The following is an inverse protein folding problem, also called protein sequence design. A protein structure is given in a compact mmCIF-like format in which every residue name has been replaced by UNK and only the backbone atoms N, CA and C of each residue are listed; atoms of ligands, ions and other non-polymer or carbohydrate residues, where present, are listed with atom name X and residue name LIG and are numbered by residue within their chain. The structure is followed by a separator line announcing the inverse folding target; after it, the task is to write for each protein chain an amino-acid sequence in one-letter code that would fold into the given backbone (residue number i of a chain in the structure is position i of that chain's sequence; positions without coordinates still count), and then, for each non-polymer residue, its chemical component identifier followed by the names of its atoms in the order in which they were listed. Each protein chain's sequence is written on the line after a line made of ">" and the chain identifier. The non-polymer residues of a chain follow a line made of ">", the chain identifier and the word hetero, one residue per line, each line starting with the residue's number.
data_IF_729526763966
#
_entry.id   IF_729526763966
#
_cell.length_a   1.000
_cell.length_b   1.000
_cell.length_c   1.000
_cell.angle_alpha   90.00
_cell.angle_beta   90.00
_cell.angle_gamma   90.00
#
_symmetry.space_group_name_H-M   'P 1'
#
loop_
_entity.id
_entity.type
_entity.pdbx_description
1 polymer ?
#
# COMPACT_ATOMS: atom_id res chain seq x y z
N UNK A 1 -44.56 -53.60 -15.66
CA UNK A 1 -43.30 -54.27 -16.49
C UNK A 1 -42.31 -53.14 -17.48
N UNK A 2 -40.95 -53.47 -17.08
CA UNK A 2 -39.52 -53.48 -17.82
C UNK A 2 -39.05 -52.72 -16.43
N UNK A 3 -37.98 -53.51 -16.45
CA UNK A 3 -36.89 -52.94 -15.12
C UNK A 3 -35.32 -52.88 -16.13
N UNK A 4 -35.15 -51.69 -16.07
CA UNK A 4 -34.01 -50.89 -16.57
C UNK A 4 -32.76 -50.85 -15.94
N UNK A 5 -32.01 -52.02 -15.65
CA UNK A 5 -31.03 -52.38 -14.79
C UNK A 5 -29.54 -50.84 -15.69
N UNK A 6 -29.41 -50.37 -14.55
CA UNK A 6 -27.95 -49.12 -14.74
C UNK A 6 -26.95 -50.23 -14.21
N UNK A 7 -25.71 -50.29 -15.59
CA UNK A 7 -24.41 -51.39 -14.74
C UNK A 7 -23.51 -50.04 -14.75
N UNK A 8 -23.27 -50.72 -13.08
CA UNK A 8 -21.57 -49.73 -12.82
C UNK A 8 -20.34 -50.38 -13.56
N UNK A 9 -19.90 -49.44 -14.47
CA UNK A 9 -18.55 -49.42 -14.77
C UNK A 9 -17.94 -49.43 -13.82
N UNK A 10 -17.25 -50.27 -13.12
CA UNK A 10 -15.78 -50.29 -12.13
C UNK A 10 -14.45 -49.82 -12.82
N UNK A 11 -13.46 -49.16 -13.01
CA UNK A 11 -12.32 -48.27 -13.56
C UNK A 11 -11.29 -48.55 -12.69
N UNK A 12 -11.07 -49.81 -12.43
CA UNK A 12 -9.42 -50.32 -12.12
C UNK A 12 -8.25 -49.56 -11.99
N UNK A 13 -7.94 -48.41 -11.73
CA UNK A 13 -6.65 -48.04 -11.98
C UNK A 13 -5.28 -48.87 -11.21
N UNK A 14 -4.64 -49.45 -11.87
CA UNK A 14 -3.48 -50.42 -11.93
C UNK A 14 -2.55 -49.32 -11.55
N UNK A 15 -1.69 -49.50 -9.97
CA UNK A 15 -0.96 -48.39 -9.33
C UNK A 15 1.04 -49.03 -10.08
N UNK A 16 1.01 -48.68 -10.84
CA UNK A 16 2.38 -48.26 -11.43
C UNK A 16 3.43 -48.16 -10.27
N UNK A 17 4.17 -48.71 -9.73
CA UNK A 17 5.71 -48.69 -8.52
C UNK A 17 6.36 -48.46 -9.10
N UNK A 18 7.27 -47.53 -9.41
CA UNK A 18 8.61 -47.23 -10.31
C UNK A 18 9.84 -47.27 -9.12
N UNK A 19 10.38 -48.18 -8.93
CA UNK A 19 11.94 -48.38 -8.18
C UNK A 19 12.58 -47.27 -8.88
N UNK A 20 13.26 -46.21 -7.94
CA UNK A 20 14.55 -45.59 -8.38
C UNK A 20 15.51 -45.60 -7.21
N UNK A 21 15.93 -46.58 -7.25
CA UNK A 21 17.24 -46.46 -6.35
C UNK A 21 18.60 -45.36 -7.26
N UNK A 22 19.09 -44.77 -6.34
CA UNK A 22 20.18 -44.08 -6.78
C UNK A 22 20.44 -43.24 -5.68
N UNK A 23 21.63 -43.11 -4.36
CA UNK A 23 21.98 -41.94 -3.74
C UNK A 23 23.18 -41.60 -5.01
N UNK A 24 23.62 -40.27 -4.98
CA UNK A 24 24.87 -40.25 -5.34
C UNK A 24 25.57 -39.30 -4.29
N UNK A 25 27.18 -40.56 -3.99
CA UNK A 25 27.84 -40.15 -3.05
C UNK A 25 28.46 -38.90 -2.66
N UNK A 26 28.30 -37.81 -1.56
CA UNK A 26 29.80 -36.86 -1.36
C UNK A 26 30.92 -37.05 -1.85
N UNK A 27 30.95 -36.25 -2.61
CA UNK A 27 32.35 -35.98 -3.09
C UNK A 27 32.92 -34.33 -2.74
N UNK A 28 32.98 -33.84 -1.52
CA UNK A 28 33.34 -32.61 -1.04
C UNK A 28 34.92 -32.38 -1.00
N UNK A 29 35.72 -32.45 -2.03
CA UNK A 29 37.24 -32.22 -1.76
C UNK A 29 37.35 -30.66 -1.02
N UNK A 30 38.50 -31.01 -0.19
CA UNK A 30 38.74 -29.87 0.38
C UNK A 30 39.90 -28.71 -0.34
N UNK A 31 39.33 -27.66 -0.53
CA UNK A 31 40.13 -26.45 -1.08
C UNK A 31 41.15 -25.59 -0.32
N UNK A 32 41.76 -25.69 0.37
CA UNK A 32 42.88 -24.99 1.20
C UNK A 32 42.73 -23.76 1.43
N UNK A 33 43.01 -23.61 3.13
CA UNK A 33 42.91 -21.69 3.57
C UNK A 33 44.05 -20.98 2.67
N UNK A 34 43.69 -20.11 1.47
CA UNK A 34 44.78 -19.27 0.96
C UNK A 34 44.59 -17.92 1.69
N UNK A 35 45.68 -17.41 2.84
CA UNK A 35 45.82 -16.47 3.61
C UNK A 35 45.86 -15.41 2.75
N UNK A 36 44.80 -14.12 2.23
CA UNK A 36 45.15 -12.98 2.06
C UNK A 36 44.54 -11.71 3.06
N UNK A 37 45.66 -11.18 3.12
CA UNK A 37 46.44 -10.37 4.04
C UNK A 37 44.97 -8.89 3.92
N UNK A 38 44.47 -8.49 4.94
CA UNK A 38 43.63 -7.41 4.76
C UNK A 38 44.91 -6.34 4.48
N UNK A 39 44.38 -5.33 3.78
CA UNK A 39 44.90 -3.95 3.48
C UNK A 39 44.85 -2.90 5.13
N UNK A 40 45.82 -2.71 5.65
CA UNK A 40 45.77 -1.44 6.80
C UNK A 40 45.26 -0.42 6.05
N UNK A 41 44.09 0.31 6.51
CA UNK A 41 44.04 1.86 6.15
C UNK A 41 44.60 2.22 7.20
N UNK A 42 45.36 2.98 6.86
CA UNK A 42 45.97 4.28 7.47
C UNK A 42 44.93 5.02 8.15
N UNK A 43 44.66 5.52 9.40
CA UNK A 43 43.36 6.87 9.60
C UNK A 43 44.97 7.76 10.22
N UNK A 44 44.78 8.90 9.46
CA UNK A 44 45.90 9.75 9.50
C UNK A 44 44.74 11.22 9.35
N UNK A 45 44.05 11.58 10.48
CA UNK A 45 42.80 12.71 10.13
C UNK A 45 42.66 12.80 12.33
N UNK A 46 42.39 14.37 12.31
CA UNK A 46 42.27 14.54 13.34
C UNK A 46 40.85 14.17 14.02
N UNK A 47 40.80 13.26 15.33
CA UNK A 47 39.34 12.62 15.45
C UNK A 47 38.55 13.55 15.80
N UNK A 48 37.01 13.43 15.86
CA UNK A 48 36.07 14.23 16.50
C UNK A 48 36.07 14.42 17.81
N UNK A 49 36.32 13.87 18.75
CA UNK A 49 36.74 14.65 19.87
C UNK A 49 38.28 14.66 20.48
N UNK A 50 38.50 15.62 19.89
CA UNK A 50 39.84 15.99 20.75
C UNK A 50 39.95 17.58 21.31
N UNK A 51 39.80 17.80 22.50
CA UNK A 51 39.41 18.76 22.97
C UNK A 51 40.89 19.91 22.82
N UNK A 52 40.61 21.06 22.49
CA UNK A 52 41.21 22.02 21.89
C UNK A 52 42.20 22.46 23.23
N UNK A 53 43.56 21.97 23.55
CA UNK A 53 44.33 22.65 24.24
C UNK A 53 44.14 23.96 24.21
N UNK A 54 44.57 24.56 25.48
CA UNK A 54 45.01 25.88 26.44
C UNK A 54 46.04 26.68 25.71
N UNK A 55 45.12 27.63 24.70
CA UNK A 55 46.32 28.53 23.95
C UNK A 55 45.97 30.10 24.84
N UNK A 56 46.24 30.72 25.04
CA UNK A 56 46.41 32.03 26.09
C UNK A 56 45.80 33.51 24.71
N UNK A 57 45.10 34.53 25.09
CA UNK A 57 44.54 34.73 24.09
C UNK A 57 45.43 36.03 23.66
N UNK A 58 45.69 36.38 22.58
CA UNK A 58 46.68 37.68 22.40
C UNK A 58 45.60 38.38 22.21
N UNK A 59 45.89 39.88 23.03
CA UNK A 59 44.86 41.26 23.41
C UNK A 59 44.85 41.75 21.66
N UNK A 60 44.06 41.92 21.19
CA UNK A 60 43.52 42.82 19.86
C UNK A 60 42.25 43.72 20.35
N UNK A 61 42.71 45.32 20.75
CA UNK A 61 41.75 46.15 20.83
C UNK A 61 40.45 46.44 19.35
N UNK A 62 39.50 46.95 19.77
CA UNK A 62 38.11 46.15 18.75
C UNK A 62 38.77 47.55 18.09
N UNK A 63 38.08 48.31 16.90
CA UNK A 63 37.32 49.14 16.23
C UNK A 63 36.59 49.04 16.01
N UNK A 64 35.50 49.70 16.79
CA UNK A 64 34.07 50.00 16.94
C UNK A 64 33.86 50.42 15.42
N UNK A 65 33.14 49.99 14.30
CA UNK A 65 32.04 50.15 13.91
C UNK A 65 30.38 49.87 13.76
N UNK A 66 29.77 50.93 14.89
CA UNK A 66 28.35 50.86 14.67
C UNK A 66 27.84 50.63 13.29
N UNK A 67 27.26 49.64 12.93
CA UNK A 67 26.28 49.15 11.92
C UNK A 67 25.10 48.76 12.62
N UNK A 68 24.06 49.48 12.50
CA UNK A 68 22.36 48.48 13.12
C UNK A 68 22.36 47.23 12.60
N UNK A 69 22.47 45.72 13.37
CA UNK A 69 22.27 45.04 13.18
C UNK A 69 20.31 44.74 13.00
N UNK A 70 20.01 45.11 11.69
CA UNK A 70 18.89 44.74 11.01
C UNK A 70 18.82 43.10 11.52
N UNK A 71 17.47 42.74 12.58
CA UNK A 71 17.12 41.84 12.86
C UNK A 71 16.47 40.81 11.72
N UNK A 72 17.14 40.18 11.14
CA UNK A 72 16.43 39.69 9.95
C UNK A 72 15.59 38.18 10.43
N UNK A 73 14.74 38.15 11.65
CA UNK A 73 14.65 37.51 12.00
C UNK A 73 12.71 37.77 11.40
N UNK A 74 12.49 38.85 11.30
CA UNK A 74 10.84 39.15 10.95
C UNK A 74 10.64 38.92 9.20
N UNK A 75 10.43 38.04 8.59
CA UNK A 75 9.84 37.53 7.58
C UNK A 75 9.87 36.00 7.37
N UNK A 76 9.86 35.26 7.97
CA UNK A 76 9.67 34.00 7.12
C UNK A 76 8.12 34.09 7.34
N UNK A 77 7.55 34.13 5.88
CA UNK A 77 6.13 34.05 5.98
C UNK A 77 6.31 32.31 6.42
N UNK A 78 5.10 32.30 7.46
CA UNK A 78 4.94 30.57 7.20
C UNK A 78 4.07 30.58 6.24
N UNK A 79 5.01 29.89 5.30
CA UNK A 79 4.87 28.86 4.15
C UNK A 79 4.09 27.66 4.53
N UNK A 80 2.60 28.13 3.90
CA UNK A 80 1.94 27.39 4.51
C UNK A 80 2.09 25.84 3.96
N UNK A 81 2.20 24.73 5.14
CA UNK A 81 2.94 23.30 4.13
C UNK A 81 2.31 22.72 2.97
N UNK A 82 3.46 22.35 2.20
CA UNK A 82 2.87 22.08 0.92
C UNK A 82 1.38 21.21 0.79
N UNK A 83 0.20 21.65 0.24
CA UNK A 83 -0.97 20.85 0.17
C UNK A 83 -0.66 18.94 0.49
N UNK A 84 -0.87 18.19 0.68
CA UNK A 84 -0.90 16.55 0.83
C UNK A 84 -1.69 16.52 -0.40
N UNK A 85 -0.90 15.49 -0.85
CA UNK A 85 -1.17 14.59 -2.11
C UNK A 85 -2.69 14.18 -1.96
N UNK A 86 -3.66 14.15 -2.89
CA UNK A 86 -5.28 13.66 -3.16
C UNK A 86 -4.99 12.52 -2.18
N UNK A 87 -4.45 11.49 -2.73
CA UNK A 87 -4.35 9.74 -2.16
C UNK A 87 -4.53 10.02 -0.41
N UNK A 88 -3.74 10.82 -0.16
CA UNK A 88 -3.62 11.57 1.06
C UNK A 88 -5.01 11.83 1.98
N UNK A 89 -5.47 13.03 1.21
CA UNK A 89 -6.38 13.62 1.84
C UNK A 89 -7.95 13.03 1.66
N UNK A 90 -8.00 12.37 0.57
CA UNK A 90 -9.38 11.40 0.19
C UNK A 90 -8.95 9.99 0.62
N UNK A 91 -7.96 9.90 1.59
CA UNK A 91 -8.25 8.65 1.95
C UNK A 91 -9.02 8.22 2.82
N UNK A 92 -10.11 7.19 2.94
CA UNK A 92 -11.34 7.10 3.46
C UNK A 92 -10.87 7.12 4.87
N UNK A 93 -11.85 7.32 5.73
CA UNK A 93 -12.13 7.62 7.42
C UNK A 93 -13.03 6.73 8.15
N UNK A 94 -14.02 6.14 7.40
CA UNK A 94 -15.38 5.23 7.64
C UNK A 94 -15.42 4.26 6.56
N UNK A 95 -16.02 3.12 6.64
CA UNK A 95 -16.13 2.46 5.61
C UNK A 95 -17.62 3.05 4.79
N UNK A 96 -18.56 3.67 4.78
CA UNK A 96 -19.23 4.48 3.98
C UNK A 96 -18.39 5.49 2.34
N UNK A 97 -17.36 5.40 2.95
CA UNK A 97 -16.32 6.39 1.85
C UNK A 97 -15.72 5.72 1.42
N UNK A 98 -15.71 4.18 1.35
CA UNK A 98 -14.72 3.10 0.83
C UNK A 98 -15.42 2.71 -0.31
N UNK A 99 -15.63 3.36 -1.67
CA UNK A 99 -15.94 3.47 -2.75
C UNK A 99 -15.94 1.90 -3.33
N UNK A 100 -16.81 1.38 -3.76
CA UNK A 100 -17.11 0.23 -4.90
C UNK A 100 -16.80 -1.42 -4.29
N UNK A 101 -16.75 -1.44 -2.62
CA UNK A 101 -16.18 -2.49 -1.55
C UNK A 101 -17.46 -2.73 -0.96
N UNK A 102 -18.83 -2.75 -1.57
CA UNK A 102 -20.31 -2.99 -0.68
C UNK A 102 -20.17 -4.44 -0.16
N UNK A 103 -19.62 -5.56 -0.97
CA UNK A 103 -19.59 -7.10 -0.93
C UNK A 103 -17.92 -6.95 0.69
N UNK A 104 -17.58 -6.11 0.84
CA UNK A 104 -16.59 -5.91 2.09
C UNK A 104 -16.88 -5.65 3.16
N UNK A 105 -17.40 -4.19 2.33
CA UNK A 105 -17.56 -3.25 4.04
C UNK A 105 -19.37 -3.73 4.60
N UNK A 106 -20.10 -3.84 3.94
CA UNK A 106 -21.63 -4.25 4.36
C UNK A 106 -21.59 -5.34 5.41
N UNK A 107 -21.02 -6.33 4.75
CA UNK A 107 -20.73 -7.54 6.34
C UNK A 107 -19.49 -7.77 7.41
N UNK A 108 -18.63 -6.70 7.14
CA UNK A 108 -18.07 -6.18 8.09
C UNK A 108 -18.57 -5.02 8.87
N UNK A 109 -19.25 -4.50 8.75
CA UNK A 109 -20.03 -3.16 9.39
C UNK A 109 -21.21 -4.08 10.45
N UNK A 110 -22.10 -5.16 9.71
CA UNK A 110 -23.25 -6.32 10.20
C UNK A 110 -22.11 -6.50 11.24
N UNK A 111 -21.11 -7.30 11.41
CA UNK A 111 -20.37 -8.09 12.12
C UNK A 111 -20.25 -6.94 13.67
N UNK A 112 -19.68 -6.12 13.02
CA UNK A 112 -19.14 -5.19 14.16
C UNK A 112 -20.74 -4.63 14.89
N UNK A 113 -21.56 -4.25 14.55
CA UNK A 113 -22.90 -4.47 15.27
C UNK A 113 -23.04 -5.51 15.79
N UNK A 114 -23.27 -6.22 15.25
CA UNK A 114 -23.79 -7.82 16.23
C UNK A 114 -23.35 -8.42 16.88
N UNK A 115 -21.99 -7.38 17.23
CA UNK A 115 -20.76 -8.13 18.12
C UNK A 115 -20.07 -9.31 17.84
N UNK A 116 -19.74 -9.80 16.39
CA UNK A 116 -19.08 -11.12 16.00
C UNK A 116 -17.98 -10.49 15.53
N UNK A 117 -17.25 -10.07 16.02
CA UNK A 117 -15.67 -9.75 16.05
C UNK A 117 -14.71 -10.71 15.99
N UNK A 118 -14.15 -11.06 14.76
CA UNK A 118 -12.77 -12.32 14.86
C UNK A 118 -11.89 -12.18 15.27
N UNK A 119 -11.06 -12.74 15.43
CA UNK A 119 -9.32 -12.31 15.97
C UNK A 119 -8.70 -12.54 15.07
N UNK A 120 -8.98 -12.80 14.13
CA UNK A 120 -8.17 -12.31 12.37
C UNK A 120 -8.70 -12.38 11.16
N UNK A 121 -8.44 -11.26 10.26
CA UNK A 121 -9.17 -11.19 8.94
C UNK A 121 -7.70 -11.14 8.21
N UNK A 122 -7.78 -11.50 6.65
CA UNK A 122 -7.37 -11.36 5.54
C UNK A 122 -7.85 -10.89 4.47
N UNK A 123 -7.28 -9.30 3.98
CA UNK A 123 -7.57 -8.68 3.34
C UNK A 123 -7.29 -8.83 2.02
N UNK A 124 -7.53 -9.28 1.02
CA UNK A 124 -7.00 -9.40 -0.05
C UNK A 124 -7.32 -8.86 -1.52
N UNK A 125 -6.84 -8.57 -2.54
CA UNK A 125 -6.92 -7.89 -3.57
C UNK A 125 -5.94 -7.00 -4.23
N UNK A 126 -6.06 -6.45 -5.74
CA UNK A 126 -5.30 -5.63 -6.29
C UNK A 126 -4.77 -4.26 -5.30
N UNK A 127 -3.61 -3.72 -5.92
CA UNK A 127 -2.91 -2.99 -5.03
C UNK A 127 -4.19 -1.19 -4.99
N UNK A 128 -4.57 -0.22 -4.38
CA UNK A 128 -4.91 0.72 -3.79
C UNK A 128 -6.66 0.59 -3.94
N UNK A 129 -6.57 -0.66 -3.93
CA UNK A 129 -8.66 -0.87 -3.75
C UNK A 129 -8.83 -0.65 -2.39
N UNK A 130 -8.22 0.00 -1.43
CA UNK A 130 -8.57 0.28 -0.01
C UNK A 130 -8.03 -0.87 1.18
N UNK A 131 -7.39 -1.69 1.02
CA UNK A 131 -7.14 -2.42 2.05
C UNK A 131 -6.77 -2.40 3.27
N UNK A 132 -5.29 -1.19 3.27
CA UNK A 132 -4.94 -0.91 4.21
C UNK A 132 -5.98 0.21 5.13
N UNK A 133 -6.34 1.02 4.47
CA UNK A 133 -7.57 1.91 4.78
C UNK A 133 -8.68 1.22 5.53
N UNK A 134 -9.28 0.17 5.04
CA UNK A 134 -10.29 -0.43 5.67
C UNK A 134 -9.84 -1.29 6.62
N UNK A 135 -8.02 -1.62 6.72
CA UNK A 135 -7.71 -1.69 8.19
C UNK A 135 -8.04 -1.40 9.01
N UNK A 136 -7.15 0.21 9.09
CA UNK A 136 -7.14 1.31 9.67
C UNK A 136 -8.79 1.17 10.49
N UNK A 137 -9.65 1.47 9.39
CA UNK A 137 -11.00 1.75 9.86
C UNK A 137 -11.83 0.75 10.75
N UNK A 138 -11.29 -0.62 10.79
CA UNK A 138 -11.88 -1.45 11.09
C UNK A 138 -11.51 -1.86 12.68
N UNK A 139 -9.73 -0.92 12.81
CA UNK A 139 -9.66 -0.82 14.43
C UNK A 139 -9.96 0.33 14.69
N UNK A 140 -10.76 1.35 14.65
CA UNK A 140 -10.88 2.39 14.62
C UNK A 140 -12.57 2.02 15.58
N UNK A 141 -13.17 1.57 14.48
CA UNK A 141 -14.74 1.06 14.67
C UNK A 141 -14.46 -0.32 16.19
N UNK A 142 -13.04 -0.80 15.89
CA UNK A 142 -12.78 -1.83 17.32
C UNK A 142 -12.74 -1.40 18.65
N UNK A 143 -11.94 -0.46 18.95
CA UNK A 143 -11.46 0.48 19.72
C UNK A 143 -12.34 1.69 19.94
N UNK A 144 -12.80 1.99 19.31
CA UNK A 144 -13.77 3.12 19.69
C UNK A 144 -14.85 2.94 21.24
N UNK A 145 -14.91 4.06 22.17
CA UNK A 145 -14.86 3.77 23.60
C UNK A 145 -16.15 3.48 23.44
N UNK A 146 -17.24 3.76 22.39
CA UNK A 146 -18.96 3.34 22.00
C UNK A 146 -18.83 2.00 21.55
N UNK A 147 -17.63 1.58 20.78
CA UNK A 147 -17.56 0.39 19.88
C UNK A 147 -17.60 -0.99 20.77
N UNK A 148 -17.28 -2.32 20.35
CA UNK A 148 -17.26 -2.20 18.36
C UNK A 148 -18.81 -1.84 18.08
N UNK A 149 -18.40 -0.87 16.77
CA UNK A 149 -19.87 -0.28 16.47
C UNK A 149 -19.10 0.07 14.72
N UNK A 150 -19.98 -0.06 13.91
CA UNK A 150 -19.93 -0.15 12.21
C UNK A 150 -19.72 2.26 12.00
N UNK A 151 -19.98 2.41 13.04
CA UNK A 151 -19.66 4.08 13.20
C UNK A 151 -19.11 4.37 14.20
N UNK A 152 -17.67 5.04 14.27
CA UNK A 152 -17.14 5.29 15.47
C UNK A 152 -17.23 6.37 15.67
N UNK A 153 -17.16 6.91 16.89
CA UNK A 153 -17.60 8.15 17.21
C UNK A 153 -17.20 9.49 16.61
N UNK A 154 -16.10 9.21 16.30
CA UNK A 154 -15.16 9.99 16.29
C UNK A 154 -14.50 11.11 16.95
N UNK A 155 -14.43 11.46 18.31
CA UNK A 155 -14.49 11.93 19.31
C UNK A 155 -13.65 11.35 20.17
N UNK A 156 -13.92 10.35 20.61
CA UNK A 156 -12.63 9.82 21.48
C UNK A 156 -11.20 9.65 21.17
N UNK A 157 -10.16 9.43 22.31
CA UNK A 157 -8.97 9.50 21.93
C UNK A 157 -8.53 8.41 20.59
N UNK A 158 -9.10 7.24 20.24
CA UNK A 158 -8.68 5.86 20.27
C UNK A 158 -9.36 6.13 17.98
N UNK A 159 -10.32 7.07 18.60
CA UNK A 159 -10.82 7.93 17.01
C UNK A 159 -10.38 8.49 16.23
N UNK A 160 -9.67 9.42 17.19
CA UNK A 160 -8.70 10.53 16.89
C UNK A 160 -7.39 10.52 16.39
N UNK A 161 -6.90 9.28 17.45
CA UNK A 161 -4.98 8.89 16.68
C UNK A 161 -5.46 7.85 15.69
N UNK A 162 -6.88 7.21 15.17
CA UNK A 162 -6.62 6.58 14.22
C UNK A 162 -7.66 7.28 13.11
N UNK A 163 -7.75 8.12 12.65
CA UNK A 163 -8.50 9.72 12.03
C UNK A 163 -7.34 9.88 10.49
N UNK A 164 -7.78 10.27 9.57
CA UNK A 164 -6.91 10.66 8.71
C UNK A 164 -6.24 11.94 9.69
N UNK A 165 -4.70 11.39 8.66
CA UNK A 165 -4.11 12.84 9.73
C UNK A 165 -3.87 12.44 10.94
N UNK A 166 -4.37 11.74 11.59
CA UNK A 166 -4.11 11.28 13.35
C UNK A 166 -2.37 10.55 13.63
N UNK A 167 -2.02 11.27 15.09
CA UNK A 167 -0.57 10.41 15.25
C UNK A 167 -0.88 8.90 15.23
N UNK A 168 -1.38 8.22 14.89
CA UNK A 168 -1.77 6.77 15.11
C UNK A 168 -1.63 6.26 16.75
N UNK A 169 -2.10 5.64 16.66
CA UNK A 169 -2.03 4.54 18.22
C UNK A 169 -1.50 3.58 18.55
N UNK A 170 -0.92 3.71 20.00
CA UNK A 170 0.15 2.82 20.54
C UNK A 170 -0.27 1.31 20.61
N UNK A 171 -1.73 1.20 20.25
CA UNK A 171 -2.35 -0.42 20.64
C UNK A 171 -2.57 -0.95 19.19
N UNK A 172 -2.59 0.27 18.42
CA UNK A 172 -2.91 -0.21 16.65
C UNK A 172 -1.55 -0.20 15.70
N UNK A 173 -0.81 -1.26 15.41
CA UNK A 173 0.63 -1.68 15.23
C UNK A 173 0.66 -2.15 13.51
N UNK A 174 0.85 -0.84 13.01
CA UNK A 174 0.87 -1.19 11.36
C UNK A 174 2.53 -1.74 11.03
N UNK A 175 2.76 -2.90 10.33
CA UNK A 175 3.23 -3.27 10.13
C UNK A 175 3.81 -3.39 8.61
N UNK A 176 4.67 -3.04 8.42
CA UNK A 176 5.20 -3.44 6.53
C UNK A 176 5.72 -4.20 6.42
N UNK A 177 5.21 -5.74 6.03
CA UNK A 177 6.48 -7.32 5.61
C UNK A 177 7.23 -6.64 4.85
N UNK A 178 6.99 -6.24 3.54
CA UNK A 178 8.39 -5.50 2.90
C UNK A 178 9.93 -5.42 3.78
N UNK A 179 9.44 -4.47 4.50
CA UNK A 179 10.67 -3.80 5.32
C UNK A 179 10.97 -4.94 6.74
N UNK A 180 9.83 -5.34 7.38
CA UNK A 180 9.44 -6.60 8.52
C UNK A 180 8.62 -7.74 8.24
N UNK A 181 9.46 -8.62 7.44
CA UNK A 181 8.59 -10.04 6.97
C UNK A 181 9.60 -11.22 7.88
N UNK A 182 10.81 -10.51 8.51
CA UNK A 182 11.53 -11.98 8.80
C UNK A 182 11.33 -12.40 9.98
N UNK A 183 11.40 -13.07 10.34
CA UNK A 183 11.50 -14.48 11.83
C UNK A 183 11.82 -13.45 12.90
N UNK A 184 12.49 -12.46 12.94
CA UNK A 184 13.09 -11.99 14.00
C UNK A 184 11.82 -10.76 14.33
N UNK A 185 11.30 -10.26 13.52
CA UNK A 185 10.38 -9.19 13.82
C UNK A 185 8.84 -10.45 13.84
N UNK A 186 8.19 -11.12 13.40
CA UNK A 186 7.73 -12.49 14.10
C UNK A 186 7.69 -12.72 14.80
N UNK A 187 9.07 -12.95 15.61
CA UNK A 187 9.15 -12.98 17.39
C UNK A 187 8.94 -12.07 17.93
N UNK A 188 9.47 -10.92 17.62
CA UNK A 188 8.99 -9.99 18.17
C UNK A 188 7.86 -9.03 18.85
N UNK A 189 7.04 -9.81 17.56
CA UNK A 189 5.36 -9.44 17.40
C UNK A 189 4.58 -10.36 18.22
N UNK A 190 5.24 -11.58 18.58
CA UNK A 190 4.56 -12.43 19.01
C UNK A 190 4.70 -12.38 20.58
N UNK A 191 5.78 -11.61 21.21
CA UNK A 191 5.86 -12.03 22.55
C UNK A 191 5.24 -10.15 22.69
N UNK A 192 5.42 -9.30 21.89
CA UNK A 192 4.34 -7.87 22.02
C UNK A 192 2.57 -8.54 22.51
N UNK A 193 2.60 -9.47 21.36
CA UNK A 193 0.76 -9.60 21.89
C UNK A 193 0.43 -9.82 22.72
N UNK A 194 1.15 -10.66 24.05
CA UNK A 194 0.55 -10.71 25.11
C UNK A 194 0.66 -9.79 25.96
N UNK A 195 1.15 -8.81 25.63
CA UNK A 195 0.99 -7.44 26.59
C UNK A 195 -0.25 -6.88 26.33
N UNK A 196 -0.87 -6.40 27.23
CA UNK A 196 -2.78 -5.73 27.10
C UNK A 196 -1.84 -4.45 26.45
N UNK A 197 -3.31 -4.26 25.98
CA UNK A 197 -3.19 -2.81 25.70
C UNK A 197 -3.29 -1.30 26.84
N UNK A 198 -2.89 -0.83 26.01
CA UNK A 198 -2.24 0.50 27.16
C UNK A 198 -3.58 1.54 27.05
N UNK A 199 -4.62 1.90 26.40
CA UNK A 199 -5.61 2.50 26.59
C UNK A 199 -6.41 2.28 25.45
N UNK A 200 -6.47 1.21 24.76
CA UNK A 200 -7.59 0.77 23.36
C UNK A 200 -8.03 -0.54 24.06
N UNK A 201 -9.66 -0.70 23.43
CA UNK A 201 -9.93 -2.16 24.23
C UNK A 201 -9.09 -3.81 23.26
N UNK A 202 -8.50 -3.33 22.35
CA UNK A 202 -8.24 -4.45 21.56
C UNK A 202 -6.20 -3.81 21.09
N UNK A 203 -5.68 -4.73 21.25
CA UNK A 203 -4.33 -4.63 20.95
C UNK A 203 -4.94 -4.89 19.05
N UNK A 204 -4.17 -4.15 18.05
CA UNK A 204 -4.41 -4.58 16.66
C UNK A 204 -3.49 -4.32 15.75
N UNK A 205 -3.01 -5.75 15.48
CA UNK A 205 -1.86 -5.45 14.44
C UNK A 205 -2.23 -5.59 12.64
N UNK A 206 -1.58 -4.55 12.48
CA UNK A 206 -2.00 -4.58 11.06
C UNK A 206 -0.67 -5.28 10.05
N UNK A 207 -0.76 -6.06 9.31
CA UNK A 207 0.48 -6.49 8.34
C UNK A 207 -0.41 -6.31 7.19
N UNK A 208 0.68 -5.31 6.76
CA UNK A 208 0.71 -4.89 5.35
C UNK A 208 1.49 -5.36 4.16
N UNK A 209 0.94 -5.59 3.06
CA UNK A 209 1.58 -6.48 2.02
C UNK A 209 2.53 -8.25 2.88
N UNK A 210 1.55 -8.82 3.23
CA UNK A 210 1.43 -10.10 4.20
C UNK A 210 2.16 -11.22 3.46
N UNK A 211 2.01 -10.77 2.29
CA UNK A 211 2.65 -11.73 0.97
C UNK A 211 4.09 -11.83 1.18
N UNK A 212 5.00 -10.99 1.65
CA UNK A 212 6.67 -10.71 1.89
C UNK A 212 6.88 -11.07 3.23
N UNK A 213 5.97 -11.45 4.20
CA UNK A 213 6.36 -12.59 5.62
C UNK A 213 6.80 -14.13 5.23
N UNK A 214 8.08 -14.23 5.79
CA UNK A 214 8.72 -15.56 4.99
C UNK A 214 8.12 -16.52 5.80
N UNK A 215 8.29 -17.82 5.11
CA UNK A 215 7.23 -18.72 5.64
C UNK A 215 7.73 -19.24 6.97
N UNK A 216 8.54 -19.20 7.05
CA UNK A 216 9.54 -18.98 9.04
C UNK A 216 9.67 -17.89 9.75
N UNK A 217 8.76 -17.01 9.36
CA UNK A 217 7.86 -15.73 10.12
C UNK A 217 6.44 -16.10 10.34
N UNK A 218 6.18 -16.50 9.78
CA UNK A 218 4.68 -16.84 9.80
C UNK A 218 4.10 -18.39 10.81
N UNK A 219 5.35 -19.15 10.74
CA UNK A 219 5.32 -19.98 11.63
C UNK A 219 5.62 -19.64 13.07
N UNK A 220 5.91 -19.05 12.76
CA UNK A 220 6.73 -17.70 14.49
C UNK A 220 5.20 -17.90 15.14
N UNK A 221 4.34 -16.93 14.04
CA UNK A 221 2.93 -15.97 14.60
C UNK A 221 1.57 -17.69 14.59
N UNK A 222 2.06 -18.56 13.45
CA UNK A 222 0.77 -19.41 14.02
C UNK A 222 0.11 -19.55 15.07
N UNK A 223 0.98 -19.60 16.24
CA UNK A 223 0.40 -19.92 17.72
C UNK A 223 -0.15 -19.29 18.00
N UNK A 224 0.11 -17.70 17.79
CA UNK A 224 -1.09 -16.73 18.20
C UNK A 224 -1.90 -16.78 17.27
N UNK A 225 -1.90 -17.11 16.46
CA UNK A 225 -3.24 -16.78 15.30
C UNK A 225 -3.64 -17.88 15.65
N UNK A 226 -3.66 -19.07 16.17
CA UNK A 226 -4.62 -19.98 16.28
C UNK A 226 -4.74 -19.67 17.99
N UNK A 227 -4.39 -19.09 19.01
CA UNK A 227 -5.11 -19.05 20.25
C UNK A 227 -4.54 -17.87 20.51
N UNK A 228 -5.13 -16.67 19.85
CA UNK A 228 -4.68 -15.53 20.13
C UNK A 228 -5.07 -15.43 21.97
N UNK A 229 -4.24 -14.04 22.64
CA UNK A 229 -4.88 -13.64 23.63
C UNK A 229 -6.32 -12.53 23.07
N UNK A 230 -7.29 -12.98 24.10
CA UNK A 230 -8.42 -12.65 23.85
C UNK A 230 -8.79 -11.10 23.33
N UNK A 231 -7.55 -10.23 23.77
CA UNK A 231 -7.36 -8.39 23.24
C UNK A 231 -6.56 -7.98 22.25
N UNK A 232 -6.48 -9.43 21.56
CA UNK A 232 -5.23 -9.46 20.41
C UNK A 232 -5.95 -9.75 19.06
N UNK A 233 -5.64 -8.58 17.89
CA UNK A 233 -6.47 -8.95 16.75
C UNK A 233 -5.65 -8.62 15.60
N UNK A 234 -5.94 -9.43 14.62
CA UNK A 234 -5.08 -9.62 13.63
C UNK A 234 -5.52 -9.58 12.27
N UNK A 235 -5.08 -8.55 11.24
CA UNK A 235 -5.57 -7.98 9.83
C UNK A 235 -4.07 -7.94 8.96
N UNK A 236 -4.16 -9.28 8.07
CA UNK A 236 -3.43 -9.21 6.92
C UNK A 236 -3.67 -8.41 5.62
N UNK A 237 -3.07 -7.74 5.08
CA UNK A 237 -3.47 -6.79 3.72
C UNK A 237 -2.45 -7.64 2.87
N UNK A 238 -2.32 -8.10 1.97
CA UNK A 238 -2.08 -8.86 0.83
C UNK A 238 -2.48 -8.63 -0.47
N UNK A 239 -1.92 -8.14 -1.90
CA UNK A 239 -1.90 -8.24 -3.42
C UNK A 239 -1.94 -10.07 -3.91
N UNK A 240 -1.59 -10.83 -2.96
CA UNK A 240 -1.11 -11.88 -3.00
C UNK A 240 -1.40 -13.19 -2.44
N UNK A 241 -2.60 -13.04 -2.54
CA UNK A 241 -3.57 -13.91 -1.34
C UNK A 241 -3.02 -15.40 -1.39
N UNK A 242 -2.24 -15.95 -2.51
CA UNK A 242 -1.89 -16.99 -2.62
C UNK A 242 -0.54 -17.81 -2.02
N UNK A 243 -0.05 -16.31 -1.57
CA UNK A 243 1.65 -16.50 -1.06
C UNK A 243 1.61 -16.69 0.25
N UNK A 244 0.24 -15.94 1.08
CA UNK A 244 0.06 -16.55 2.46
C UNK A 244 -0.42 -17.92 2.69
N UNK A 245 0.30 -18.34 3.35
CA UNK A 245 0.82 -19.81 4.04
C UNK A 245 -0.87 -20.43 3.88
N UNK A 246 -1.23 -22.06 4.18
CA UNK A 246 -3.16 -22.15 3.78
C UNK A 246 -3.31 -22.11 5.30
N UNK A 247 -2.07 -22.53 6.34
CA UNK A 247 -2.31 -22.10 7.93
C UNK A 247 -3.11 -20.66 8.51
N UNK A 248 -2.31 -19.89 7.55
CA UNK A 248 -2.95 -18.73 8.12
C UNK A 248 -4.38 -18.13 7.14
N UNK A 249 -4.51 -18.49 6.26
CA UNK A 249 -5.68 -18.30 5.59
C UNK A 249 -7.08 -19.02 5.98
N UNK A 250 -6.79 -20.39 6.25
CA UNK A 250 -7.88 -21.08 6.90
C UNK A 250 -8.45 -20.92 8.62
N UNK A 251 -7.09 -19.63 9.25
CA UNK A 251 -8.18 -19.41 9.91
C UNK A 251 -8.13 -17.77 10.20
N UNK A 252 -7.97 -17.58 9.27
CA UNK A 252 -8.70 -15.76 8.70
C UNK A 252 -10.34 -15.48 8.24
N UNK A 253 -10.54 -14.49 8.20
CA UNK A 253 -11.80 -14.10 7.86
C UNK A 253 -11.59 -13.70 6.29
N UNK A 254 -11.45 -14.20 5.38
CA UNK A 254 -11.00 -13.57 4.42
C UNK A 254 -11.83 -12.37 3.36
N UNK A 255 -11.54 -11.51 3.20
CA UNK A 255 -12.54 -10.42 2.72
C UNK A 255 -11.32 -9.87 1.22
N UNK A 256 -12.04 -10.56 0.27
CA UNK A 256 -11.51 -9.85 -1.54
C UNK A 256 -11.44 -8.85 -1.78
N UNK A 257 -11.06 -7.78 -1.78
CA UNK A 257 -11.12 -6.13 -2.05
C UNK A 257 -11.14 -6.61 -4.03
N UNK A 258 -11.74 -6.06 -4.68
CA UNK A 258 -12.00 -5.46 -6.48
C UNK A 258 -11.36 -4.25 -6.66
N UNK A 259 -10.89 -4.10 -7.89
CA UNK A 259 -11.18 -2.58 -8.94
C UNK A 259 -12.37 -2.01 -8.66
N UNK A 260 -12.37 -0.93 -8.67
CA UNK A 260 -13.85 -0.51 -8.86
C UNK A 260 -13.79 -0.22 -10.06
N UNK A 261 -15.47 -0.17 -10.76
CA UNK A 261 -15.44 -0.48 -12.09
C UNK A 261 -15.51 1.37 -12.25
N UNK A 262 -15.12 1.29 -14.26
CA UNK A 262 -14.75 3.01 -14.62
C UNK A 262 -15.69 4.03 -14.04
N UNK A 263 -16.87 3.26 -14.36
CA UNK A 263 -18.17 4.32 -13.90
C UNK A 263 -18.50 5.07 -12.70
N UNK A 264 -18.17 4.01 -11.42
CA UNK A 264 -18.60 4.28 -10.32
C UNK A 264 -16.99 5.27 -10.05
N UNK A 265 -15.85 4.87 -10.38
CA UNK A 265 -14.60 5.57 -10.30
C UNK A 265 -14.65 6.63 -10.83
N UNK A 266 -15.12 7.18 -11.78
CA UNK A 266 -15.25 8.50 -12.63
C UNK A 266 -16.04 9.64 -12.22
N UNK A 267 -17.24 8.75 -11.73
CA UNK A 267 -18.21 9.71 -10.96
C UNK A 267 -17.13 10.12 -9.23
N UNK A 268 -17.04 9.61 -8.95
CA UNK A 268 -15.97 9.89 -7.40
C UNK A 268 -15.19 10.70 -7.85
N UNK A 269 -14.42 10.62 -8.87
CA UNK A 269 -13.25 11.15 -9.32
C UNK A 269 -13.59 12.94 -9.69
N UNK A 270 -14.92 13.20 -10.28
CA UNK A 270 -15.60 14.22 -10.66
C UNK A 270 -15.67 14.96 -9.62
N UNK A 271 -17.00 14.14 -8.11
CA UNK A 271 -17.12 14.89 -7.05
C UNK A 271 -15.35 15.54 -6.46
N UNK A 272 -14.47 15.03 -6.51
CA UNK A 272 -13.54 15.10 -6.08
C UNK A 272 -12.36 16.48 -6.72
N UNK A 273 -13.09 16.68 -7.96
CA UNK A 273 -12.63 17.70 -8.99
C UNK A 273 -13.21 18.93 -8.27
N UNK A 274 -14.74 18.55 -7.71
CA UNK A 274 -15.55 19.93 -7.85
C UNK A 274 -15.23 19.94 -6.01
N UNK A 275 -14.98 19.29 -5.97
CA UNK A 275 -14.38 19.59 -4.25
C UNK A 275 -12.87 20.60 -4.08
N UNK A 276 -11.82 19.98 -5.30
CA UNK A 276 -11.00 21.14 -5.37
C UNK A 276 -11.39 22.34 -5.88
N UNK A 277 -12.41 22.59 -6.18
CA UNK A 277 -12.32 23.97 -7.39
C UNK A 277 -11.87 24.02 -8.43
N UNK A 278 -11.46 22.70 -9.02
CA UNK A 278 -10.91 23.10 -10.38
C UNK A 278 -11.71 22.40 -11.75
N UNK A 279 -11.75 23.09 -12.22
CA UNK A 279 -12.61 22.21 -13.94
C UNK A 279 -12.04 21.54 -14.52
N UNK A 280 -12.30 20.18 -14.77
CA UNK A 280 -11.65 19.05 -15.31
C UNK A 280 -13.00 19.21 -16.77
N UNK A 281 -12.27 18.93 -17.98
CA UNK A 281 -13.29 18.77 -19.03
C UNK A 281 -14.18 16.90 -19.23
N UNK A 282 -15.07 16.68 -18.98
CA UNK A 282 -15.36 15.82 -18.57
C UNK A 282 -15.09 14.36 -19.77
N UNK A 283 -14.49 14.69 -20.39
CA UNK A 283 -13.50 13.67 -21.64
C UNK A 283 -12.24 13.92 -21.43
N UNK A 284 -11.42 14.32 -20.09
CA UNK A 284 -10.26 13.81 -19.38
C UNK A 284 -10.33 12.90 -18.31
N UNK A 285 -11.86 12.99 -17.41
CA UNK A 285 -12.31 12.04 -16.73
C UNK A 285 -11.83 10.31 -17.15
N UNK A 286 -12.30 10.39 -17.84
CA UNK A 286 -11.99 8.64 -18.60
C UNK A 286 -10.68 7.96 -19.20
N UNK A 287 -9.79 9.52 -19.31
CA UNK A 287 -8.55 8.94 -19.42
C UNK A 287 -7.62 8.67 -18.05
N UNK A 288 -7.90 9.69 -17.07
CA UNK A 288 -7.41 9.14 -15.68
C UNK A 288 -8.01 7.78 -15.23
N UNK A 289 -9.04 7.74 -15.19
CA UNK A 289 -9.59 6.33 -15.14
C UNK A 289 -8.99 5.15 -15.59
N UNK A 290 -8.88 4.96 -16.76
CA UNK A 290 -8.26 4.69 -17.75
C UNK A 290 -6.36 3.81 -17.51
N UNK A 291 -5.58 4.86 -17.00
CA UNK A 291 -4.73 5.39 -16.63
C UNK A 291 -4.14 4.38 -14.91
N UNK A 292 -5.56 4.99 -14.11
CA UNK A 292 -5.57 3.99 -12.56
C UNK A 292 -5.96 2.91 -12.63
N UNK A 293 -6.46 2.04 -13.96
CA UNK A 293 -6.90 0.96 -14.00
C UNK A 293 -7.86 -0.38 -13.43
N UNK A 294 -8.32 1.32 -12.09
CA UNK A 294 -9.44 0.74 -11.48
C UNK A 294 -8.93 0.53 -10.16
N UNK A 295 -7.72 1.07 -9.50
CA UNK A 295 -7.11 1.27 -8.40
C UNK A 295 -7.10 3.46 -7.53
N UNK A 296 -7.94 3.24 -7.14
CA UNK A 296 -8.29 4.82 -6.59
C UNK A 296 -7.59 5.21 -6.22
N UNK A 297 -6.16 4.95 -5.65
CA UNK A 297 -4.78 5.08 -5.29
C UNK A 297 -4.51 5.57 -6.26
N UNK A 298 -4.06 5.20 -7.32
CA UNK A 298 -3.53 4.94 -8.39
C UNK A 298 -4.16 6.12 -9.40
N UNK A 299 -5.66 6.24 -9.19
CA UNK A 299 -6.37 7.35 -9.95
C UNK A 299 -6.28 8.59 -9.21
N UNK A 300 -6.66 8.70 -7.90
CA UNK A 300 -6.03 9.77 -7.18
C UNK A 300 -4.40 10.34 -7.47
N UNK A 301 -3.40 9.79 -7.88
CA UNK A 301 -2.25 9.96 -8.19
C UNK A 301 -2.31 10.73 -9.30
N UNK A 302 -2.57 10.11 -10.53
CA UNK A 302 -3.16 10.59 -11.89
C UNK A 302 -4.13 12.07 -11.46
N UNK A 303 -4.66 12.03 -10.80
CA UNK A 303 -5.75 13.41 -11.12
C UNK A 303 -4.73 13.98 -10.26
N UNK A 304 -4.07 13.80 -8.97
CA UNK A 304 -3.51 15.42 -8.52
C UNK A 304 -2.62 15.64 -9.33
N UNK A 305 -1.64 15.15 -9.97
CA UNK A 305 -0.46 15.20 -10.86
C UNK A 305 -1.07 16.27 -12.31
N UNK A 306 -2.72 15.82 -12.84
CA UNK A 306 -3.48 17.14 -14.08
C UNK A 306 -3.72 18.10 -13.29
N UNK A 307 -3.88 18.48 -11.90
CA UNK A 307 -4.67 19.34 -11.13
C UNK A 307 -3.68 20.40 -10.76
N UNK A 308 -2.34 19.61 -10.52
CA UNK A 308 -0.95 20.50 -10.26
C UNK A 308 -0.13 21.22 -11.55
N UNK A 309 -0.93 21.00 -13.00
CA UNK A 309 -0.73 21.11 -14.14
C UNK A 309 -1.92 22.14 -14.93
N UNK A 310 -2.84 22.14 -13.89
CA UNK A 310 -3.96 22.77 -14.41
C UNK A 310 -3.20 24.40 -14.54
N UNK A 311 -4.31 24.87 -15.71
CA UNK A 311 -4.13 26.26 -15.90
C UNK A 311 -5.37 27.05 -15.17
N UNK A 312 -5.68 28.66 -15.44
CA UNK A 312 -6.66 28.73 -15.09
C UNK A 312 -8.13 28.45 -15.93
N UNK A 313 -8.17 27.57 -16.88
CA UNK A 313 -9.06 27.29 -17.48
C UNK A 313 -9.33 25.67 -17.28
N UNK A 314 -8.70 25.50 -16.16
CA UNK A 314 -8.64 24.11 -15.71
C UNK A 314 -7.96 22.84 -16.78
N UNK A 315 -8.35 21.71 -16.35
CA UNK A 315 -7.78 20.71 -17.43
C UNK A 315 -8.71 20.20 -18.59
N UNK A 316 -7.84 20.95 -19.62
CA UNK A 316 -8.97 20.02 -20.86
C UNK A 316 -8.27 18.26 -21.30
N UNK A 317 -9.04 17.79 -22.07
CA UNK A 317 -8.43 16.49 -22.67
C UNK A 317 -7.44 16.26 -23.13
N UNK A 318 -6.90 17.58 -24.27
CA UNK A 318 -5.77 16.96 -24.83
C UNK A 318 -4.32 17.02 -23.72
N UNK A 319 -4.41 18.47 -22.93
CA UNK A 319 -3.49 18.11 -21.49
C UNK A 319 -3.39 16.96 -21.03
N UNK A 320 -4.27 16.51 -20.58
CA UNK A 320 -4.40 15.49 -19.97
C UNK A 320 -3.90 13.59 -20.71
N UNK A 321 -4.55 13.89 -22.09
CA UNK A 321 -3.48 12.92 -23.27
C UNK A 321 -2.33 12.93 -23.28
N UNK A 322 -1.63 14.21 -23.18
CA UNK A 322 -0.05 14.34 -23.40
C UNK A 322 0.67 14.44 -22.45
N UNK A 323 0.04 14.26 -21.02
CA UNK A 323 0.66 14.13 -19.94
C UNK A 323 0.58 12.28 -19.46
N UNK A 324 -0.55 12.27 -19.76
CA UNK A 324 -0.47 10.43 -19.80
C UNK A 324 0.29 9.21 -21.06
N UNK A 325 0.39 10.10 -22.12
CA UNK A 325 1.04 9.45 -22.71
C UNK A 325 0.12 8.67 -23.75
N UNK A 326 -0.72 9.27 -23.67
CA UNK A 326 -2.30 8.41 -24.58
C UNK A 326 -2.22 9.06 -26.05
N UNK A 327 -2.04 7.84 -27.12
CA UNK A 327 -1.97 8.37 -28.51
C UNK A 327 -3.61 8.85 -28.89
N UNK A 328 -3.16 10.03 -29.28
CA UNK A 328 -4.74 11.15 -29.91
C UNK A 328 -5.45 10.04 -30.44
N UNK A 329 -7.12 9.56 -30.15
CA UNK A 329 -7.65 8.79 -31.41
C UNK A 329 -8.13 9.28 -32.60
N UNK A 330 -7.58 10.59 -33.14
CA UNK A 330 -7.76 11.27 -34.50
C UNK A 330 -6.20 10.15 -35.26
N UNK A 331 -5.15 10.35 -34.08
CA UNK A 331 -4.18 8.90 -35.01
C UNK A 331 -4.40 7.65 -35.15
N UNK A 332 -4.92 7.10 -33.96
CA UNK A 332 -5.55 5.76 -34.37
C UNK A 332 -6.74 5.77 -34.80
N UNK A 333 -7.66 6.51 -35.22
CA UNK A 333 -8.82 6.88 -36.51
C UNK A 333 -8.04 6.62 -37.81
N UNK A 334 -7.21 7.60 -38.09
CA UNK A 334 -6.42 7.67 -39.44
C UNK A 334 -5.56 6.17 -39.52
N UNK A 335 -5.21 5.29 -38.71
CA UNK A 335 -4.88 3.77 -38.70
C UNK A 335 -5.78 3.12 -39.29
N UNK A 336 -6.85 2.66 -38.40
CA UNK A 336 -8.16 2.09 -39.11
C UNK A 336 -8.35 2.55 -40.45
N UNK A 337 -8.68 3.82 -40.78
CA UNK A 337 -9.26 4.02 -41.73
C UNK A 337 -8.00 3.61 -42.98
N UNK A 338 -7.26 3.80 -43.08
CA UNK A 338 -5.85 3.46 -44.25
C UNK A 338 -5.73 1.67 -43.95
N UNK A 339 -6.06 1.03 -43.06
CA UNK A 339 -6.05 -0.51 -43.18
C UNK A 339 -7.29 -0.74 -43.83
N UNK A 340 -8.76 -0.34 -43.29
CA UNK A 340 -9.79 -0.55 -43.94
C UNK A 340 -9.61 -0.39 -45.58
N UNK A 341 -9.46 0.52 -45.77
CA UNK A 341 -9.20 1.12 -47.08
C UNK A 341 -7.87 0.18 -47.87
N UNK A 342 -6.91 -0.63 -47.44
CA UNK A 342 -5.72 -1.46 -47.61
C UNK A 342 -4.78 -0.36 -47.99
N UNK A 343 -4.83 0.95 -47.55
CA UNK A 343 -3.47 1.79 -47.45
C UNK A 343 -2.28 1.28 -46.34
N UNK A 344 -1.70 0.20 -46.82
CA UNK A 344 -0.45 -0.37 -45.97
C UNK A 344 0.96 1.59 -45.80
N UNK A 345 1.03 2.07 -46.85
CA UNK A 345 1.76 3.12 -46.63
C UNK A 345 1.12 3.93 -45.70
N UNK A 346 -0.18 4.29 -45.93
CA UNK A 346 -0.86 5.03 -44.66
C UNK A 346 -0.99 4.71 -43.51
N UNK A 347 -0.87 3.24 -43.18
CA UNK A 347 -1.26 2.84 -42.08
C UNK A 347 0.72 3.27 -41.41
N UNK A 348 1.62 3.15 -41.79
CA UNK A 348 3.24 2.98 -42.15
C UNK A 348 3.60 4.67 -41.46
N UNK A 349 3.15 5.63 -42.24
CA UNK A 349 2.94 6.96 -42.17
C UNK A 349 2.34 7.33 -40.38
N UNK A 350 1.25 6.70 -40.82
CA UNK A 350 0.73 7.29 -39.05
C UNK A 350 0.84 6.46 -37.57
N UNK A 351 1.66 4.99 -38.17
CA UNK A 351 2.69 4.47 -37.03
C UNK A 351 3.86 5.49 -36.77
N UNK A 352 4.68 6.05 -38.12
CA UNK A 352 5.19 6.39 -37.84
C UNK A 352 5.79 8.21 -36.84
N UNK A 353 4.43 8.76 -37.52
CA UNK A 353 3.92 10.11 -36.47
C UNK A 353 3.20 9.65 -34.78
N UNK A 354 2.66 8.34 -34.57
CA UNK A 354 2.75 8.13 -33.33
C UNK A 354 4.14 7.71 -32.58
N UNK A 355 4.88 7.08 -33.36
CA UNK A 355 6.43 7.34 -32.87
C UNK A 355 7.37 8.17 -32.34
N UNK A 356 6.99 9.27 -33.31
CA UNK A 356 7.72 10.68 -33.33
C UNK A 356 6.54 11.41 -31.72
N UNK A 357 5.48 10.82 -31.64
CA UNK A 357 5.07 11.89 -30.41
C UNK A 357 5.44 11.26 -29.05
N UNK A 358 6.52 9.77 -29.19
CA UNK A 358 6.81 9.32 -27.54
C UNK A 358 5.51 8.10 -27.48
#
# INVERSE_FOLDING_TARGET
>A
MADGKVSVVSNTVERVEDEYDGEPEDEYASLDEGYLGEPAFEQDGPGLFDEPGDEEPAAFAPAVSSQPVVDRREARSEVAPPPLALYRRYRPDSFAEVIGQDHVTVPLMRALDNNRVNHAYLFSGPRGCGKTPSARILARCLNCEQGPTSTPCGVCRSCQDLARGGPGSIDVIEIDAASHGGVEDARDLRERAFFAPVHSRYKIYIVDEAHMVTTAGFNALLKLVEEPPPHAKFVFATTEPEKVIGTIRSRTHHYPFRLVPPRLLGEYLSGICATEGVVVEPSALPLVVRAGGGSVRDSLSVLDQLLGGAGPEGVSHDQAAALLGFTPDALLDEIVDAFAAGDAAGVFRSIDKIIEIG
#
